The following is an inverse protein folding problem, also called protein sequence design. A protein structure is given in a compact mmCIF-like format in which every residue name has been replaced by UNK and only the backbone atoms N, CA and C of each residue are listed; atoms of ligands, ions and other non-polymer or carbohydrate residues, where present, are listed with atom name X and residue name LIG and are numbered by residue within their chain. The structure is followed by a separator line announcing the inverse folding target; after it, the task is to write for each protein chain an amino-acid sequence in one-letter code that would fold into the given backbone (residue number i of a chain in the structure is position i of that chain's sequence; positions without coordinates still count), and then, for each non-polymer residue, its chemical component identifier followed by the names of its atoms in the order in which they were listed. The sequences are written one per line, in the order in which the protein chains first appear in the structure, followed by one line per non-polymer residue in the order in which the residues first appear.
data_IF_726416304728
#
_entry.id   IF_726416304728
#
_cell.length_a   1.000
_cell.length_b   1.000
_cell.length_c   1.000
_cell.angle_alpha   90.00
_cell.angle_beta   90.00
_cell.angle_gamma   90.00
#
_symmetry.space_group_name_H-M   'P 1'
#
loop_
_entity.id
_entity.type
_entity.pdbx_description
1 polymer ?
#
# COMPACT_ATOMS: atom_id res chain seq x y z
N UNK A 1 -39.97 -7.18 35.90
CA UNK A 1 -38.32 -6.62 35.73
C UNK A 1 -38.13 -6.21 34.47
N UNK A 2 -38.72 -5.33 34.00
CA UNK A 2 -38.58 -4.73 32.63
C UNK A 2 -37.34 -3.87 32.24
N UNK A 3 -36.45 -4.27 31.30
CA UNK A 3 -35.49 -3.56 30.91
C UNK A 3 -36.08 -2.75 29.38
N UNK A 4 -36.05 -1.49 29.72
CA UNK A 4 -36.53 -0.80 28.72
C UNK A 4 -34.74 -0.29 27.43
N UNK A 5 -34.72 -0.82 26.68
CA UNK A 5 -33.97 -0.44 25.58
C UNK A 5 -33.88 1.09 25.23
N UNK A 6 -33.10 1.91 25.44
CA UNK A 6 -33.43 3.30 24.71
C UNK A 6 -33.00 2.78 23.65
N UNK A 7 -33.28 3.23 22.34
CA UNK A 7 -32.69 3.51 20.64
C UNK A 7 -31.64 4.38 20.24
N UNK A 8 -30.69 4.34 19.93
CA UNK A 8 -29.53 5.19 19.28
C UNK A 8 -30.09 5.86 18.72
N UNK A 9 -31.28 6.25 18.06
CA UNK A 9 -32.26 7.55 17.38
C UNK A 9 -32.70 8.47 18.39
N UNK A 10 -33.56 8.23 19.71
CA UNK A 10 -33.65 9.23 20.87
C UNK A 10 -32.46 9.95 21.42
N UNK A 11 -31.08 9.54 21.33
CA UNK A 11 -29.84 10.18 21.67
C UNK A 11 -29.22 11.43 20.43
N UNK A 12 -29.64 10.84 19.15
CA UNK A 12 -29.41 12.21 18.32
C UNK A 12 -30.73 13.14 18.82
N UNK A 13 -31.64 12.93 18.48
CA UNK A 13 -33.25 14.07 18.80
C UNK A 13 -32.94 14.65 20.20
N UNK A 14 -32.17 14.27 20.63
CA UNK A 14 -31.73 14.94 22.00
C UNK A 14 -30.80 15.68 22.08
N UNK A 15 -30.21 15.41 21.55
CA UNK A 15 -29.11 16.84 21.30
C UNK A 15 -28.67 17.45 19.89
N UNK A 16 -30.29 17.28 19.37
CA UNK A 16 -30.42 18.04 18.04
C UNK A 16 -31.36 19.05 18.74
N UNK A 17 -32.18 18.77 20.01
CA UNK A 17 -32.67 19.93 20.51
C UNK A 17 -32.25 20.73 21.67
N UNK A 18 -30.88 19.90 21.99
CA UNK A 18 -30.22 21.04 23.19
C UNK A 18 -29.46 21.51 22.25
N UNK A 19 -28.73 21.70 20.95
CA UNK A 19 -27.84 22.86 20.14
C UNK A 19 -28.64 23.38 19.61
N UNK A 20 -30.30 23.79 19.23
CA UNK A 20 -31.20 24.81 19.30
C UNK A 20 -31.31 25.71 20.47
N UNK A 21 -31.01 25.19 21.84
CA UNK A 21 -30.91 25.98 22.75
C UNK A 21 -30.19 27.21 23.32
N UNK A 22 -28.95 26.19 22.68
CA UNK A 22 -27.99 28.02 22.97
C UNK A 22 -27.64 28.64 22.13
N UNK A 23 -28.73 29.06 21.05
CA UNK A 23 -28.19 30.48 20.03
C UNK A 23 -29.30 30.82 20.40
N UNK A 24 -30.45 30.99 21.45
CA UNK A 24 -31.34 32.01 21.76
C UNK A 24 -31.27 32.44 22.84
N UNK A 25 -30.01 33.33 23.36
CA UNK A 25 -30.24 34.26 23.98
C UNK A 25 -31.19 35.09 24.20
N UNK A 26 -32.17 34.89 25.20
CA UNK A 26 -33.67 35.58 25.92
C UNK A 26 -33.99 35.11 26.99
N UNK A 27 -34.42 35.76 28.10
CA UNK A 27 -34.76 35.79 29.72
C UNK A 27 -35.99 34.73 29.62
N UNK A 28 -36.36 34.09 30.80
CA UNK A 28 -37.22 33.28 31.30
C UNK A 28 -38.40 33.89 31.44
N UNK A 29 -39.71 34.00 30.97
CA UNK A 29 -40.91 33.88 31.44
C UNK A 29 -42.08 33.63 30.83
N UNK A 30 -42.98 32.86 31.41
CA UNK A 30 -44.10 32.36 30.71
C UNK A 30 -43.67 31.51 29.44
N UNK A 31 -43.84 30.14 29.30
CA UNK A 31 -44.59 29.89 27.96
C UNK A 31 -45.61 28.33 28.91
N UNK A 32 -46.95 29.37 28.25
CA UNK A 32 -48.48 28.17 28.44
C UNK A 32 -48.34 27.36 27.21
N UNK A 33 -48.92 26.27 27.66
CA UNK A 33 -48.84 24.81 26.39
C UNK A 33 -49.59 25.23 25.06
N UNK A 34 -49.40 25.41 24.22
CA UNK A 34 -49.53 25.24 23.02
C UNK A 34 -48.91 24.07 22.42
N UNK A 35 -50.07 22.86 22.09
CA UNK A 35 -50.14 22.04 21.02
C UNK A 35 -49.55 22.32 19.49
N UNK A 36 -48.17 22.17 19.19
CA UNK A 36 -48.03 21.96 17.75
C UNK A 36 -48.17 20.83 17.37
N UNK A 37 -48.79 21.14 16.16
CA UNK A 37 -49.06 19.53 15.07
C UNK A 37 -48.07 19.16 14.78
N UNK A 38 -47.44 17.77 14.90
CA UNK A 38 -46.25 17.39 13.92
C UNK A 38 -46.57 17.55 12.64
N UNK A 39 -45.68 17.90 12.08
CA UNK A 39 -45.59 18.20 10.56
C UNK A 39 -45.20 16.81 9.87
N UNK A 40 -45.73 15.56 9.57
CA UNK A 40 -45.04 14.43 9.22
C UNK A 40 -45.02 15.07 7.99
N UNK A 41 -43.61 14.90 7.32
CA UNK A 41 -43.09 15.21 5.94
C UNK A 41 -43.13 14.08 5.13
N UNK A 42 -43.53 13.94 4.44
CA UNK A 42 -43.80 12.83 3.83
C UNK A 42 -42.72 12.22 2.87
N UNK A 43 -41.94 13.38 2.80
CA UNK A 43 -40.29 13.02 1.65
C UNK A 43 -39.22 12.54 2.38
N UNK A 44 -39.17 12.35 4.03
CA UNK A 44 -38.71 11.79 4.89
C UNK A 44 -38.61 10.35 5.17
N UNK A 45 -39.74 9.66 4.79
CA UNK A 45 -40.11 8.65 4.58
C UNK A 45 -39.33 7.56 2.85
N UNK A 46 -39.79 8.38 2.07
CA UNK A 46 -39.08 7.77 1.38
C UNK A 46 -37.62 7.48 0.84
N UNK A 47 -37.42 8.42 1.54
CA UNK A 47 -35.76 8.64 1.31
C UNK A 47 -35.10 7.55 2.55
N UNK A 48 -35.50 7.46 3.42
CA UNK A 48 -35.58 6.17 4.48
C UNK A 48 -35.63 4.46 3.98
N UNK A 49 -36.26 4.34 2.79
CA UNK A 49 -37.22 3.75 2.35
C UNK A 49 -36.35 2.99 1.11
N UNK A 50 -35.68 3.49 0.27
CA UNK A 50 -34.71 3.67 -0.89
C UNK A 50 -33.29 3.36 -0.40
N UNK A 51 -32.32 3.74 0.29
CA UNK A 51 -31.27 3.37 0.83
C UNK A 51 -31.25 1.57 1.28
N UNK A 52 -30.31 0.67 -0.22
CA UNK A 52 -30.05 -0.31 -0.08
C UNK A 52 -29.09 -0.65 1.43
N UNK A 53 -29.80 -1.07 2.69
CA UNK A 53 -28.21 -1.28 3.51
C UNK A 53 -27.79 -2.31 2.58
N UNK A 54 -26.26 -2.03 2.57
CA UNK A 54 -25.25 -3.11 2.41
C UNK A 54 -25.31 -3.82 2.92
N UNK A 55 -26.44 -5.00 2.67
CA UNK A 55 -25.82 -6.36 3.28
C UNK A 55 -25.17 -7.19 2.48
N UNK A 56 -23.95 -7.16 2.88
CA UNK A 56 -22.68 -8.27 2.13
C UNK A 56 -23.36 -8.99 1.43
N UNK A 57 -23.79 -9.51 0.30
CA UNK A 57 -24.46 -10.62 0.16
C UNK A 57 -24.00 -11.90 -0.31
N UNK A 58 -22.67 -12.16 0.78
CA UNK A 58 -21.90 -13.45 1.48
C UNK A 58 -21.19 -13.13 2.53
N UNK A 59 -21.62 -13.35 3.70
CA UNK A 59 -21.33 -13.88 4.79
C UNK A 59 -20.46 -14.53 4.88
N UNK A 60 -20.02 -15.45 3.92
CA UNK A 60 -18.90 -16.74 3.97
C UNK A 60 -17.58 -16.62 3.72
N UNK A 61 -16.94 -15.72 2.74
CA UNK A 61 -15.60 -14.98 2.48
C UNK A 61 -14.89 -13.87 3.25
N UNK A 62 -14.34 -14.21 4.01
CA UNK A 62 -13.01 -13.49 4.71
C UNK A 62 -12.09 -14.35 4.53
N UNK A 63 -11.25 -13.73 3.45
CA UNK A 63 -9.91 -14.32 3.44
C UNK A 63 -8.99 -14.53 4.14
N UNK A 64 -9.21 -15.05 5.61
CA UNK A 64 -8.36 -15.15 6.67
C UNK A 64 -8.01 -16.47 7.24
N UNK A 65 -6.46 -16.44 7.22
CA UNK A 65 -5.86 -18.11 7.77
C UNK A 65 -5.46 -17.70 8.70
N UNK A 66 -5.84 -18.57 10.02
CA UNK A 66 -5.16 -18.50 11.25
C UNK A 66 -4.85 -20.09 11.46
N UNK A 67 -3.23 -19.39 11.54
CA UNK A 67 -2.44 -20.47 11.76
C UNK A 67 -3.10 -21.57 12.75
N UNK A 68 -2.70 -22.70 12.89
CA UNK A 68 -2.40 -23.78 14.10
C UNK A 68 -1.67 -23.58 15.16
N UNK A 69 -2.00 -23.55 15.83
CA UNK A 69 -0.91 -23.39 17.40
C UNK A 69 -0.31 -22.21 17.32
N UNK A 70 -1.04 -20.77 16.47
CA UNK A 70 -0.01 -19.85 16.68
C UNK A 70 0.04 -18.87 18.01
N UNK A 71 1.24 -18.52 18.22
CA UNK A 71 1.32 -17.60 19.58
C UNK A 71 2.48 -16.63 18.91
N UNK A 72 1.75 -15.01 19.43
CA UNK A 72 2.73 -14.48 19.41
C UNK A 72 4.24 -14.40 19.63
N UNK A 73 5.06 -14.18 19.02
CA UNK A 73 6.65 -14.76 19.60
C UNK A 73 6.87 -13.24 20.91
N UNK A 74 6.23 -12.11 20.83
CA UNK A 74 6.44 -11.19 21.72
C UNK A 74 5.14 -10.35 22.88
N UNK A 75 5.80 -9.81 23.86
CA UNK A 75 4.37 -9.65 24.59
C UNK A 75 4.05 -8.17 23.43
N UNK A 76 3.23 -7.70 24.06
CA UNK A 76 2.40 -6.17 23.88
C UNK A 76 3.33 -5.49 23.59
N UNK A 77 3.58 -5.02 24.87
CA UNK A 77 4.88 -3.53 25.03
C UNK A 77 6.39 -4.04 24.14
N UNK A 78 6.78 -5.14 24.18
CA UNK A 78 8.05 -5.53 23.59
C UNK A 78 7.54 -5.81 22.20
N UNK A 79 6.62 -5.67 21.55
CA UNK A 79 6.43 -6.10 20.57
C UNK A 79 6.29 -4.45 19.75
N UNK A 80 5.90 -3.39 20.70
CA UNK A 80 5.86 -2.08 20.51
C UNK A 80 7.25 -1.44 20.48
N UNK A 81 8.29 -1.68 20.91
CA UNK A 81 9.21 -1.54 21.00
C UNK A 81 9.43 -2.11 19.71
N UNK A 82 10.12 -3.24 19.71
CA UNK A 82 10.54 -4.14 18.49
C UNK A 82 9.84 -3.09 16.68
N UNK A 83 8.83 -3.06 16.77
CA UNK A 83 8.04 -2.30 15.60
C UNK A 83 9.22 -1.02 15.46
N UNK A 84 9.54 -0.30 16.99
CA UNK A 84 9.87 1.23 16.82
C UNK A 84 11.41 0.99 16.34
N UNK A 85 11.70 0.11 16.84
CA UNK A 85 13.29 -0.43 16.56
C UNK A 85 13.51 -0.64 15.08
N UNK A 86 12.47 -1.43 14.51
CA UNK A 86 12.33 -1.96 13.24
C UNK A 86 12.48 -0.50 12.21
N UNK A 87 12.00 0.56 12.38
CA UNK A 87 11.38 1.73 11.95
C UNK A 87 12.62 2.88 11.88
N UNK A 88 13.56 2.10 13.31
CA UNK A 88 14.62 3.19 13.24
C UNK A 88 15.90 2.67 12.20
N UNK A 89 15.97 1.36 12.30
CA UNK A 89 17.48 0.45 11.69
C UNK A 89 17.13 0.58 10.32
N UNK A 90 16.02 -0.26 9.72
CA UNK A 90 15.86 -0.52 8.37
C UNK A 90 16.09 0.60 7.35
N UNK A 91 15.37 1.95 7.65
CA UNK A 91 15.45 3.15 7.18
C UNK A 91 16.99 3.37 6.68
N UNK A 92 17.71 3.61 8.08
CA UNK A 92 18.95 3.71 7.93
C UNK A 92 20.04 2.72 7.44
N UNK A 93 19.93 1.98 7.35
CA UNK A 93 20.60 1.31 6.73
C UNK A 93 20.52 0.97 5.23
N UNK A 94 19.30 0.57 4.49
CA UNK A 94 18.88 1.43 3.34
C UNK A 94 19.56 2.69 2.39
N UNK A 95 19.05 3.38 4.00
CA UNK A 95 19.88 5.01 3.44
C UNK A 95 21.22 4.78 2.84
N UNK A 96 22.16 4.68 4.23
CA UNK A 96 23.66 4.33 3.93
C UNK A 96 23.72 3.46 2.42
N UNK A 97 23.23 2.30 2.35
CA UNK A 97 23.53 1.42 1.35
C UNK A 97 23.10 1.75 -0.01
N UNK A 98 22.22 2.64 -0.62
CA UNK A 98 21.49 3.00 -1.24
C UNK A 98 22.26 4.54 -1.63
N UNK A 99 22.64 5.71 -0.38
CA UNK A 99 23.21 6.62 -0.47
C UNK A 99 21.99 7.86 -0.54
N UNK A 100 20.72 7.49 0.15
CA UNK A 100 19.79 7.85 0.21
C UNK A 100 19.90 9.14 1.46
N UNK A 101 18.90 10.11 1.65
CA UNK A 101 18.67 11.17 1.95
C UNK A 101 17.26 11.06 2.14
N UNK A 102 16.52 11.56 3.60
CA UNK A 102 15.37 11.63 4.30
C UNK A 102 14.55 12.90 3.89
N UNK A 103 13.48 13.26 3.38
CA UNK A 103 13.28 14.11 3.02
C UNK A 103 11.62 13.83 3.56
N UNK A 104 11.00 15.18 3.56
CA UNK A 104 9.53 15.14 4.08
C UNK A 104 8.69 14.98 2.38
N UNK A 105 7.18 13.60 2.56
CA UNK A 105 6.45 14.04 1.59
C UNK A 105 4.95 14.40 1.95
N UNK A 106 4.04 14.26 0.47
CA UNK A 106 2.75 15.00 1.20
C UNK A 106 2.21 13.37 1.17
N UNK A 107 1.08 14.32 2.02
CA UNK A 107 0.27 12.84 2.54
C UNK A 107 -1.30 12.56 1.24
N UNK A 108 -1.41 14.03 0.44
CA UNK A 108 -1.93 14.38 -0.06
C UNK A 108 -1.72 15.32 -1.60
N UNK A 109 -1.95 15.34 -2.61
CA UNK A 109 -1.84 15.79 -4.03
C UNK A 109 -2.89 16.61 -4.74
N UNK A 110 -2.96 17.52 -5.47
CA UNK A 110 -4.15 17.91 -6.25
C UNK A 110 -4.42 17.12 -7.15
N UNK A 111 -5.82 16.73 -7.10
CA UNK A 111 -6.63 15.66 -8.37
C UNK A 111 -6.15 16.32 -9.38
N UNK A 112 -5.77 15.04 -10.58
CA UNK A 112 -5.64 15.58 -12.22
C UNK A 112 -4.39 16.42 -12.81
N UNK A 113 -3.21 16.56 -11.67
CA UNK A 113 -1.87 16.72 -11.86
C UNK A 113 -1.06 14.94 -12.56
N UNK A 114 -1.88 13.95 -12.33
CA UNK A 114 -0.61 12.84 -12.79
C UNK A 114 0.36 12.51 -11.71
N UNK A 115 0.33 13.01 -10.69
CA UNK A 115 1.12 12.61 -9.25
C UNK A 115 0.67 11.59 -9.10
N UNK A 116 -0.17 11.14 -8.35
CA UNK A 116 -0.65 10.86 -7.74
C UNK A 116 -0.96 9.18 -8.68
N UNK A 117 -0.72 8.11 -7.81
CA UNK A 117 -0.63 6.64 -8.45
C UNK A 117 -2.50 6.17 -8.64
N UNK A 118 -2.90 5.25 -9.94
CA UNK A 118 -4.36 5.21 -9.88
C UNK A 118 -4.11 3.18 -9.87
N UNK A 119 -2.70 2.94 -9.03
CA UNK A 119 -2.52 1.54 -9.28
C UNK A 119 -2.73 0.88 -10.67
N UNK A 120 -3.63 0.14 -10.35
CA UNK A 120 -4.51 -0.54 -11.51
C UNK A 120 -5.11 -0.38 -12.23
N UNK A 121 -5.41 1.35 -12.29
CA UNK A 121 -6.40 2.13 -12.70
C UNK A 121 -8.22 1.94 -12.58
N UNK A 122 -7.96 1.02 -11.22
CA UNK A 122 -10.00 1.05 -10.93
C UNK A 122 -9.63 1.52 -9.44
N UNK A 123 -8.80 1.85 -8.38
CA UNK A 123 -9.02 2.27 -7.21
C UNK A 123 -9.53 3.52 -7.12
N UNK A 124 -10.26 3.80 -6.12
CA UNK A 124 -10.70 5.20 -6.27
C UNK A 124 -10.31 5.92 -5.00
N UNK A 125 -9.32 6.78 -5.27
CA UNK A 125 -8.32 7.48 -4.37
C UNK A 125 -9.61 8.26 -3.31
N UNK A 126 -8.86 8.29 -2.04
CA UNK A 126 -9.69 8.87 -1.32
C UNK A 126 -9.38 10.57 -1.63
N UNK A 127 -10.68 11.51 -1.66
CA UNK A 127 -10.80 12.46 -2.20
C UNK A 127 -11.46 13.49 -1.00
N UNK A 128 -10.85 14.78 -1.18
CA UNK A 128 -11.31 16.27 -0.86
C UNK A 128 -11.48 17.24 -1.33
N UNK A 129 -12.35 18.48 -1.37
CA UNK A 129 -12.33 19.37 -1.75
C UNK A 129 -11.66 20.01 -0.71
N UNK A 130 -10.44 21.54 -1.47
CA UNK A 130 -10.29 22.57 -0.11
C UNK A 130 -10.46 23.77 -0.72
N UNK A 131 -11.28 24.45 0.53
CA UNK A 131 -12.18 25.70 -0.04
C UNK A 131 -11.46 26.59 -0.51
N UNK A 132 -10.07 26.91 -0.03
CA UNK A 132 -9.19 27.87 -0.17
C UNK A 132 -8.56 28.03 -1.80
N UNK A 133 -9.03 27.17 -1.97
CA UNK A 133 -9.00 26.55 -3.85
C UNK A 133 -9.94 26.80 -4.37
N UNK A 134 -10.97 27.44 -3.87
CA UNK A 134 -12.23 27.31 -5.12
C UNK A 134 -12.85 25.67 -5.23
N UNK A 135 -12.96 25.19 -4.12
CA UNK A 135 -12.90 23.36 -4.23
C UNK A 135 -12.21 22.68 -4.55
N UNK A 136 -11.09 22.87 -5.57
CA UNK A 136 -10.05 22.11 -6.03
C UNK A 136 -10.48 21.06 -4.71
N UNK A 137 -10.06 19.58 -5.69
CA UNK A 137 -9.93 18.24 -5.14
C UNK A 137 -8.33 17.80 -4.99
N UNK A 138 -8.28 17.11 -3.42
CA UNK A 138 -7.10 16.95 -2.93
C UNK A 138 -7.10 15.66 -2.99
N UNK A 139 -6.00 14.19 -3.82
CA UNK A 139 -6.02 12.99 -3.26
C UNK A 139 -5.31 12.32 -2.10
N UNK A 140 -5.88 11.65 -1.09
CA UNK A 140 -5.02 10.93 -0.50
C UNK A 140 -3.69 9.73 -1.20
N UNK A 141 -2.70 10.11 -1.01
CA UNK A 141 -1.79 9.14 -2.58
C UNK A 141 -1.75 8.13 -2.28
N UNK A 142 -1.66 7.32 -3.31
CA UNK A 142 -1.67 6.00 -3.50
C UNK A 142 -0.41 5.33 -3.64
N UNK A 143 0.51 5.92 -4.26
CA UNK A 143 2.10 6.09 -4.10
C UNK A 143 2.36 6.95 -4.59
N UNK A 144 4.07 7.18 -4.14
CA UNK A 144 4.91 8.34 -4.29
C UNK A 144 5.85 8.24 -5.37
N UNK A 145 5.77 7.45 -6.24
CA UNK A 145 6.98 7.34 -7.23
C UNK A 145 6.84 7.96 -8.18
N UNK A 146 5.90 8.84 -8.96
CA UNK A 146 6.42 9.85 -9.87
C UNK A 146 6.79 11.35 -8.64
N UNK A 147 5.71 11.63 -7.53
CA UNK A 147 6.81 12.55 -6.74
C UNK A 147 8.05 12.88 -6.61
N UNK A 148 8.59 11.30 -6.17
CA UNK A 148 9.71 11.04 -5.47
C UNK A 148 10.78 11.58 -6.54
N UNK A 149 10.31 11.16 -8.35
CA UNK A 149 11.53 11.17 -9.26
C UNK A 149 10.97 12.80 -9.87
N UNK A 150 9.98 13.55 -9.26
CA UNK A 150 9.91 14.84 -9.65
C UNK A 150 11.24 15.49 -8.30
N UNK A 151 10.56 15.15 -7.44
CA UNK A 151 11.69 15.45 -6.12
C UNK A 151 13.65 15.31 -6.22
N UNK A 152 13.88 14.54 -6.78
CA UNK A 152 15.10 14.38 -7.54
C UNK A 152 15.81 15.14 -8.37
N UNK A 153 14.74 15.76 -9.86
CA UNK A 153 14.84 16.85 -10.52
C UNK A 153 15.07 18.41 -9.53
N UNK A 154 14.06 18.59 -8.77
CA UNK A 154 13.77 19.17 -8.16
C UNK A 154 15.23 19.82 -7.47
N UNK A 155 15.72 18.78 -6.51
CA UNK A 155 16.87 19.22 -5.52
C UNK A 155 17.96 18.63 -6.35
N UNK A 156 17.99 18.69 -7.70
CA UNK A 156 19.18 18.18 -8.42
C UNK A 156 19.89 17.45 -8.56
N UNK A 157 19.37 15.96 -7.15
CA UNK A 157 20.04 14.77 -7.22
C UNK A 157 21.07 14.15 -7.89
N UNK A 158 22.04 14.35 -7.51
CA UNK A 158 23.24 13.58 -8.67
C UNK A 158 23.31 12.07 -9.01
N UNK A 159 23.25 11.43 -10.30
CA UNK A 159 23.68 10.20 -10.17
C UNK A 159 24.72 9.19 -9.38
N UNK A 160 23.99 8.48 -8.63
CA UNK A 160 24.06 7.16 -7.63
C UNK A 160 23.86 7.82 -6.29
N UNK A 161 22.73 8.83 -6.40
CA UNK A 161 22.82 9.76 -4.49
C UNK A 161 20.81 9.09 -4.70
N UNK A 162 20.35 9.51 -3.80
CA UNK A 162 18.61 9.31 -3.87
C UNK A 162 18.32 10.26 -2.55
N UNK A 163 16.60 9.76 -2.43
CA UNK A 163 15.71 10.13 -1.56
C UNK A 163 15.27 9.02 -1.03
N UNK A 164 14.64 9.39 0.18
CA UNK A 164 13.69 8.19 0.90
C UNK A 164 12.62 9.27 1.44
N UNK A 165 11.60 8.73 1.68
CA UNK A 165 10.34 8.98 2.81
C UNK A 165 9.66 8.21 3.15
N UNK A 166 8.68 8.10 4.46
CA UNK A 166 8.31 7.85 5.03
C UNK A 166 6.19 7.69 4.28
N UNK A 167 5.79 6.91 3.58
CA UNK A 167 4.54 7.14 2.61
C UNK A 167 3.98 6.64 3.36
N UNK A 168 2.94 7.16 3.41
CA UNK A 168 1.49 6.67 4.34
C UNK A 168 0.50 6.84 2.88
N UNK A 169 -0.55 5.84 2.87
CA UNK A 169 -1.88 5.55 1.51
C UNK A 169 -2.78 5.34 2.50
N UNK A 170 -3.72 5.54 1.88
CA UNK A 170 -5.35 4.95 2.32
C UNK A 170 -5.87 4.23 0.77
N UNK A 171 -5.96 2.94 0.90
CA UNK A 171 -6.86 1.77 0.18
C UNK A 171 -8.28 1.95 0.41
N UNK A 172 -9.09 2.58 -0.17
CA UNK A 172 -10.20 2.39 -0.03
C UNK A 172 -11.11 1.14 -0.21
N UNK A 173 -10.81 0.68 -1.48
CA UNK A 173 -11.22 -0.60 -1.88
C UNK A 173 -10.34 -1.96 -1.69
N UNK A 174 -9.43 -1.82 -1.10
CA UNK A 174 -8.88 -3.01 -0.51
C UNK A 174 -9.32 -4.18 0.49
N UNK A 175 -9.73 -5.71 -0.25
CA UNK A 175 -9.47 -6.58 0.26
C UNK A 175 -8.74 -6.70 1.42
N UNK A 176 -9.61 -6.81 2.71
CA UNK A 176 -8.78 -6.99 4.05
C UNK A 176 -8.75 -8.55 4.63
N UNK A 177 -7.43 -8.76 4.52
CA UNK A 177 -7.09 -9.87 4.89
C UNK A 177 -5.66 -10.23 6.11
N UNK A 178 -5.21 -11.41 6.27
CA UNK A 178 -3.77 -11.43 7.19
C UNK A 178 -2.57 -9.82 6.88
N UNK A 179 -2.52 -9.46 5.24
CA UNK A 179 -1.40 -8.91 5.16
C UNK A 179 -1.99 -7.66 4.07
N UNK A 180 -2.72 -7.55 3.99
CA UNK A 180 -4.03 -6.02 3.57
C UNK A 180 -4.69 -5.48 4.17
N UNK A 181 -4.38 -4.32 4.26
CA UNK A 181 -5.14 -3.04 5.06
C UNK A 181 -5.07 -1.79 4.68
N UNK A 182 -6.65 -0.98 5.15
CA UNK A 182 -6.61 0.29 4.12
C UNK A 182 -5.86 1.03 4.35
N UNK A 183 -4.84 0.91 5.64
CA UNK A 183 -3.97 2.10 5.60
C UNK A 183 -2.55 1.02 5.43
N UNK A 184 -1.50 1.82 4.40
CA UNK A 184 -0.29 1.35 3.74
C UNK A 184 0.50 2.30 4.07
N UNK A 185 2.08 1.65 4.70
CA UNK A 185 2.90 2.80 4.56
C UNK A 185 4.02 2.10 4.26
N UNK A 186 5.00 2.73 3.96
CA UNK A 186 6.06 2.44 2.65
C UNK A 186 7.13 2.84 3.18
N UNK A 187 8.65 2.37 3.37
CA UNK A 187 9.79 3.68 3.18
C UNK A 187 9.76 3.59 1.53
N UNK A 188 9.53 4.60 0.74
CA UNK A 188 9.42 4.91 -0.30
C UNK A 188 10.31 5.63 -0.77
N UNK A 189 11.72 5.01 -1.90
CA UNK A 189 12.90 5.72 -2.41
C UNK A 189 12.94 5.51 -3.74
N UNK A 190 13.58 6.19 -3.90
CA UNK A 190 14.13 6.84 -5.07
C UNK A 190 15.11 7.32 -5.35
N UNK A 191 16.32 6.89 -6.60
CA UNK A 191 17.64 7.10 -6.71
C UNK A 191 18.10 7.44 -8.19
N UNK A 192 18.83 8.43 -8.62
CA UNK A 192 19.15 8.85 -9.77
C UNK A 192 20.51 8.05 -10.48
N UNK A 193 19.93 7.60 -11.50
CA UNK A 193 20.79 6.76 -11.93
C UNK A 193 21.17 7.61 -13.58
N UNK A 194 23.05 6.88 -14.17
CA UNK A 194 23.23 7.43 -15.41
C UNK A 194 22.20 6.37 -16.74
N UNK A 195 22.42 6.74 -17.73
CA UNK A 195 21.78 6.30 -18.98
C UNK A 195 22.76 5.26 -19.10
N UNK A 196 23.63 4.67 -18.65
CA UNK A 196 24.40 3.39 -18.91
C UNK A 196 24.39 2.29 -18.04
N UNK A 197 23.49 2.89 -16.85
CA UNK A 197 23.24 1.46 -15.95
C UNK A 197 21.49 1.41 -15.38
N UNK A 198 21.06 1.80 -16.91
CA UNK A 198 19.38 1.34 -17.47
C UNK A 198 19.32 -0.30 -18.40
N UNK A 199 19.82 -0.43 -17.31
CA UNK A 199 19.63 -2.17 -17.42
C UNK A 199 19.51 -3.64 -16.33
N UNK A 200 19.69 -4.69 -16.81
CA UNK A 200 19.08 -5.64 -15.78
C UNK A 200 19.92 -6.08 -14.73
N UNK A 201 21.29 -5.89 -15.06
CA UNK A 201 22.65 -5.78 -14.25
C UNK A 201 22.41 -4.71 -12.89
N UNK A 202 22.17 -3.60 -12.70
CA UNK A 202 22.56 -2.53 -12.44
C UNK A 202 20.56 -2.50 -11.32
N UNK A 203 19.63 -3.19 -12.10
CA UNK A 203 18.31 -3.36 -11.40
C UNK A 203 18.60 -4.51 -10.23
N UNK A 204 19.31 -6.12 -10.74
CA UNK A 204 20.20 -7.04 -9.66
C UNK A 204 20.63 -6.24 -9.01
N UNK A 205 22.19 -5.88 -8.93
CA UNK A 205 22.90 -4.95 -8.26
C UNK A 205 22.05 -4.20 -7.15
N UNK A 206 20.72 -3.61 -7.44
CA UNK A 206 20.24 -2.86 -6.60
C UNK A 206 19.35 -3.60 -5.62
N UNK A 207 19.19 -4.91 -5.89
CA UNK A 207 17.86 -5.49 -5.60
C UNK A 207 18.84 -6.43 -4.52
N UNK A 208 20.11 -6.71 -4.79
CA UNK A 208 20.98 -7.76 -4.16
C UNK A 208 21.35 -6.44 -2.93
N UNK A 209 21.45 -5.16 -2.90
CA UNK A 209 22.03 -4.48 -1.54
C UNK A 209 20.75 -3.99 -0.93
N UNK A 210 19.46 -4.16 -1.44
CA UNK A 210 18.22 -4.11 -0.79
C UNK A 210 17.90 -5.29 0.04
N UNK A 211 18.64 -6.54 -0.63
CA UNK A 211 18.18 -7.76 0.37
C UNK A 211 19.27 -8.12 1.66
N UNK A 212 19.99 -7.44 1.33
CA UNK A 212 22.15 -7.58 2.57
C UNK A 212 21.33 -6.90 3.08
N UNK A 213 20.70 -5.19 3.28
CA UNK A 213 20.07 -4.62 4.49
C UNK A 213 18.35 -5.50 4.79
N UNK A 214 17.79 -6.35 4.11
CA UNK A 214 16.86 -7.00 5.04
C UNK A 214 17.18 -7.93 5.76
N UNK A 215 18.37 -9.16 5.36
CA UNK A 215 19.28 -9.73 6.24
C UNK A 215 19.79 -9.17 7.36
N UNK A 216 20.78 -8.16 6.83
CA UNK A 216 21.62 -7.20 8.30
C UNK A 216 20.06 -7.16 9.29
N UNK A 217 19.12 -6.88 9.20
CA UNK A 217 17.80 -6.37 10.06
C UNK A 217 17.65 -7.40 10.71
N UNK A 218 17.45 -9.03 9.82
CA UNK A 218 16.82 -10.37 10.48
C UNK A 218 17.84 -10.66 11.37
N UNK A 219 19.09 -10.27 10.90
CA UNK A 219 20.38 -11.01 12.24
C UNK A 219 20.18 -9.81 13.29
N UNK A 220 19.84 -8.94 13.70
CA UNK A 220 19.80 -7.49 14.74
C UNK A 220 18.29 -7.77 15.33
N UNK A 221 17.29 -8.25 14.84
CA UNK A 221 15.85 -9.12 15.42
C UNK A 221 16.85 -9.91 16.43
N UNK A 222 17.17 -11.43 15.61
CA UNK A 222 17.63 -12.06 16.23
C UNK A 222 18.79 -12.14 17.03
N UNK A 223 19.40 -11.23 17.43
CA UNK A 223 20.50 -10.25 18.51
C UNK A 223 19.82 -9.86 20.12
N UNK A 224 18.82 -9.46 19.18
CA UNK A 224 17.51 -8.87 20.62
C UNK A 224 16.75 -10.01 20.87
N UNK A 225 16.23 -10.53 19.85
CA UNK A 225 15.08 -11.75 20.24
C UNK A 225 15.73 -13.60 19.82
N UNK A 226 16.43 -13.86 20.58
CA UNK A 226 17.14 -15.05 20.15
C UNK A 226 16.61 -16.11 19.64
N UNK A 227 14.80 -16.20 20.02
CA UNK A 227 13.52 -17.29 19.76
C UNK A 227 13.50 -17.25 18.33
N UNK A 228 13.32 -16.09 17.92
CA UNK A 228 12.84 -15.49 16.36
C UNK A 228 14.05 -15.49 15.59
N UNK A 229 14.57 -16.99 15.06
CA UNK A 229 15.31 -17.09 14.44
C UNK A 229 15.49 -16.72 12.57
N UNK A 230 16.63 -16.72 12.21
CA UNK A 230 16.60 -16.05 10.81
C UNK A 230 15.87 -16.96 9.87
N UNK A 231 15.19 -16.60 8.54
CA UNK A 231 14.52 -17.38 7.94
C UNK A 231 15.05 -17.05 6.35
N UNK A 232 15.45 -16.08 6.22
CA UNK A 232 15.68 -15.15 4.81
C UNK A 232 17.23 -16.21 4.32
N UNK A 233 17.11 -16.75 2.91
CA UNK A 233 18.23 -17.58 2.12
C UNK A 233 19.54 -16.13 2.25
N UNK A 234 20.56 -17.21 1.99
CA UNK A 234 21.62 -16.62 1.52
C UNK A 234 21.76 -15.65 0.29
N UNK A 235 21.32 -16.18 -0.79
CA UNK A 235 20.90 -14.89 -1.72
C UNK A 235 19.56 -15.26 -1.88
N UNK A 236 19.09 -14.39 -2.91
CA UNK A 236 17.94 -13.89 -3.26
C UNK A 236 17.86 -14.71 -4.91
N UNK A 237 17.03 -15.32 -4.89
CA UNK A 237 17.12 -16.32 -6.55
C UNK A 237 16.32 -15.03 -7.51
N UNK A 238 17.22 -14.69 -8.85
CA UNK A 238 16.25 -14.25 -9.86
C UNK A 238 15.41 -15.08 -10.71
N UNK A 239 14.17 -14.29 -11.18
CA UNK A 239 13.63 -15.44 -12.01
C UNK A 239 12.55 -13.91 -13.03
N UNK A 240 12.33 -14.44 -14.19
CA UNK A 240 11.65 -13.92 -14.83
C UNK A 240 10.02 -14.23 -14.72
N UNK A 241 9.37 -13.51 -14.65
CA UNK A 241 7.84 -13.94 -14.89
C UNK A 241 7.52 -14.94 -15.89
N UNK A 242 8.10 -14.64 -17.48
CA UNK A 242 8.02 -15.91 -18.19
C UNK A 242 8.44 -16.82 -17.87
N UNK A 243 9.73 -16.97 -17.40
CA UNK A 243 10.21 -18.05 -16.83
C UNK A 243 9.16 -18.91 -15.92
N UNK A 244 8.71 -17.83 -15.17
CA UNK A 244 8.10 -18.58 -14.08
C UNK A 244 6.49 -19.35 -14.44
N UNK A 245 6.02 -18.48 -15.39
CA UNK A 245 4.94 -19.41 -16.64
C UNK A 245 5.68 -20.62 -17.01
N UNK A 246 6.79 -20.73 -17.92
CA UNK A 246 7.17 -21.83 -18.61
C UNK A 246 6.87 -23.14 -17.08
N UNK A 247 7.79 -22.83 -15.98
CA UNK A 247 7.80 -23.59 -14.98
C UNK A 247 6.73 -24.16 -14.36
N UNK A 248 5.11 -23.03 -14.48
CA UNK A 248 4.40 -23.70 -13.56
C UNK A 248 3.21 -23.24 -14.63
N UNK A 249 3.23 -23.53 -15.79
CA UNK A 249 2.06 -23.47 -17.27
C UNK A 249 0.67 -23.48 -16.06
N UNK A 250 0.30 -24.83 -15.32
CA UNK A 250 -1.14 -24.54 -15.42
C UNK A 250 -1.69 -24.03 -14.03
N UNK A 251 -0.79 -23.20 -13.20
CA UNK A 251 -1.04 -22.64 -12.03
C UNK A 251 -1.42 -20.49 -12.53
N UNK A 252 -1.93 -20.22 -11.49
CA UNK A 252 -2.21 -18.54 -11.26
C UNK A 252 -1.11 -18.02 -11.38
N UNK A 253 -1.41 -16.80 -11.65
CA UNK A 253 -0.23 -15.72 -11.07
C UNK A 253 0.32 -16.44 -9.99
N UNK A 254 -0.38 -15.83 -8.54
CA UNK A 254 -0.71 -16.46 -7.49
C UNK A 254 -0.10 -17.39 -7.08
N UNK A 255 -0.51 -18.17 -7.36
CA UNK A 255 -0.13 -19.76 -7.33
C UNK A 255 1.63 -20.25 -7.56
N UNK A 256 1.77 -19.66 -9.00
CA UNK A 256 2.81 -19.61 -9.23
C UNK A 256 3.95 -18.98 -8.28
N UNK A 257 3.93 -17.38 -8.28
CA UNK A 257 4.52 -16.73 -6.76
C UNK A 257 4.77 -17.81 -5.18
N UNK A 258 3.15 -18.43 -5.06
CA UNK A 258 3.43 -19.12 -4.03
C UNK A 258 4.03 -20.80 -3.95
N UNK A 259 4.09 -21.34 -5.40
CA UNK A 259 5.41 -22.21 -5.44
C UNK A 259 6.85 -22.05 -5.62
N UNK A 260 6.75 -20.93 -6.17
CA UNK A 260 8.25 -20.29 -6.54
C UNK A 260 8.67 -19.79 -5.22
N UNK A 261 8.39 -19.05 -4.27
CA UNK A 261 8.14 -18.76 -2.74
C UNK A 261 8.47 -19.80 -2.11
N UNK A 262 7.92 -20.81 -1.97
CA UNK A 262 8.05 -22.22 -1.12
C UNK A 262 9.17 -22.60 -1.64
N UNK A 263 9.65 -23.10 -2.88
CA UNK A 263 10.77 -23.77 -3.91
C UNK A 263 12.29 -22.89 -3.24
N UNK A 264 12.35 -21.32 -3.04
CA UNK A 264 13.47 -20.39 -3.55
C UNK A 264 13.87 -19.52 -2.04
N UNK A 265 12.76 -19.68 -1.10
CA UNK A 265 12.73 -18.98 0.27
C UNK A 265 12.74 -17.29 0.06
N UNK A 266 13.21 -16.89 -0.95
CA UNK A 266 13.28 -15.61 -1.71
C UNK A 266 13.49 -15.15 -3.22
N UNK A 267 12.82 -14.24 -3.84
CA UNK A 267 13.17 -14.45 -4.93
C UNK A 267 12.78 -12.78 -5.48
N UNK A 268 13.53 -12.69 -6.66
CA UNK A 268 12.79 -11.02 -6.82
C UNK A 268 12.55 -11.53 -8.56
N UNK A 269 11.09 -11.64 -8.63
CA UNK A 269 10.32 -11.82 -9.73
C UNK A 269 10.57 -10.42 -10.84
N UNK A 270 10.94 -10.86 -12.21
CA UNK A 270 11.19 -9.44 -13.28
C UNK A 270 9.96 -9.88 -13.92
N UNK A 271 9.83 -8.13 -14.68
CA UNK A 271 9.16 -8.15 -15.90
C UNK A 271 7.27 -8.52 -15.26
N UNK A 272 7.13 -7.49 -14.67
CA UNK A 272 5.45 -7.43 -14.17
C UNK A 272 4.82 -6.34 -15.05
N UNK A 273 3.40 -6.78 -15.27
CA UNK A 273 2.67 -5.56 -15.76
C UNK A 273 2.45 -5.96 -17.60
N UNK A 274 4.06 -6.71 -18.18
CA UNK A 274 3.39 -6.69 -19.69
C UNK A 274 2.97 -8.15 -19.37
N UNK A 275 2.10 -8.06 -20.85
CA UNK A 275 1.35 -9.39 -21.52
C UNK A 275 2.67 -10.44 -21.92
N UNK A 276 2.78 -11.32 -21.31
CA UNK A 276 2.99 -12.93 -21.76
C UNK A 276 2.97 -14.33 -22.49
N UNK A 277 3.61 -14.99 -22.43
CA UNK A 277 3.29 -15.52 -24.06
C UNK A 277 1.91 -16.13 -24.09
N UNK A 278 1.47 -16.04 -22.97
CA UNK A 278 0.16 -17.11 -23.00
C UNK A 278 -1.08 -15.92 -23.01
N UNK A 279 -0.89 -14.67 -23.37
CA UNK A 279 -1.62 -13.42 -23.25
C UNK A 279 -2.11 -12.99 -22.20
N UNK A 280 -2.02 -13.74 -21.16
CA UNK A 280 -2.39 -12.87 -19.47
C UNK A 280 -0.77 -12.28 -19.32
N UNK A 281 -1.07 -11.16 -18.01
CA UNK A 281 -0.03 -10.28 -17.16
C UNK A 281 -0.32 -11.15 -16.33
N UNK A 282 1.70 -11.03 -15.62
CA UNK A 282 1.45 -12.09 -14.46
C UNK A 282 0.66 -11.30 -13.20
N UNK A 283 0.89 -9.60 -13.16
CA UNK A 283 -0.27 -8.95 -12.62
C UNK A 283 0.08 -7.12 -12.97
N UNK A 284 -1.10 -6.14 -12.75
CA UNK A 284 -1.21 -5.30 -13.15
C UNK A 284 -0.12 -4.44 -12.64
N UNK A 285 0.70 -2.97 -13.45
CA UNK A 285 1.36 -2.41 -12.58
C UNK A 285 0.32 -1.62 -13.99
N UNK A 286 0.79 0.14 -13.64
CA UNK A 286 0.45 1.30 -14.15
C UNK A 286 1.57 1.63 -15.06
N UNK A 287 0.93 2.21 -16.34
CA UNK A 287 1.65 2.57 -17.53
C UNK A 287 3.26 3.47 -17.31
N UNK A 288 2.96 4.52 -16.29
CA UNK A 288 3.82 5.86 -15.82
C UNK A 288 4.82 5.49 -15.32
N UNK A 289 4.97 4.99 -14.44
CA UNK A 289 6.25 4.81 -13.34
C UNK A 289 7.74 3.77 -13.60
N UNK A 290 7.41 2.47 -13.43
CA UNK A 290 8.22 1.42 -13.36
C UNK A 290 7.89 0.56 -14.99
N UNK A 291 9.26 0.75 -15.58
CA UNK A 291 9.43 -0.13 -17.24
C UNK A 291 9.23 -1.27 -16.92
N UNK A 292 8.23 -1.88 -17.39
CA UNK A 292 7.78 -3.21 -17.30
C UNK A 292 7.85 -3.74 -18.81
N UNK A 293 8.26 -2.93 -19.94
CA UNK A 293 8.04 -3.23 -21.49
C UNK A 293 9.45 -3.09 -22.27
N UNK A 294 10.49 -2.72 -21.86
CA UNK A 294 11.62 -2.64 -22.15
C UNK A 294 11.94 -4.01 -22.66
N UNK A 295 12.83 -4.48 -23.91
CA UNK A 295 13.12 -5.51 -23.97
C UNK A 295 14.66 -5.80 -23.56
N UNK A 296 14.60 -6.94 -22.85
CA UNK A 296 15.88 -7.35 -22.29
C UNK A 296 16.62 -8.92 -22.78
N UNK A 297 17.59 -9.38 -22.24
CA UNK A 297 18.52 -10.36 -22.88
C UNK A 297 17.45 -11.66 -22.81
N UNK A 298 17.49 -12.63 -23.30
CA UNK A 298 16.79 -13.72 -23.40
C UNK A 298 15.28 -13.79 -24.37
N UNK A 299 15.35 -12.26 -25.00
CA UNK A 299 13.75 -12.11 -25.15
C UNK A 299 12.79 -11.40 -24.67
N UNK A 300 13.13 -11.30 -22.97
CA UNK A 300 12.14 -11.32 -21.69
C UNK A 300 12.36 -9.43 -22.07
N UNK A 301 10.99 -9.07 -21.38
CA UNK A 301 10.81 -7.61 -21.27
C UNK A 301 10.54 -7.20 -19.68
N UNK A 302 10.88 -5.71 -19.38
CA UNK A 302 10.75 -5.01 -17.69
C UNK A 302 12.31 -4.47 -17.10
N UNK A 303 12.34 -4.17 -16.52
CA UNK A 303 13.37 -3.79 -15.77
C UNK A 303 12.72 -3.13 -14.40
N UNK A 304 11.82 -3.87 -14.05
CA UNK A 304 11.32 -3.64 -13.00
C UNK A 304 10.66 -5.13 -12.01
N UNK A 305 10.33 -5.21 -10.92
CA UNK A 305 9.77 -6.69 -10.30
C UNK A 305 9.77 -6.27 -8.46
N UNK A 306 9.25 -7.91 -8.18
CA UNK A 306 8.41 -7.76 -6.71
C UNK A 306 10.12 -8.51 -6.09
N UNK A 307 10.24 -8.07 -4.75
CA UNK A 307 10.83 -9.04 -3.61
C UNK A 307 10.03 -9.88 -2.93
N UNK A 308 9.82 -11.13 -3.16
CA UNK A 308 8.81 -12.06 -2.82
C UNK A 308 9.32 -13.04 -1.99
N UNK A 309 9.40 -13.23 -0.89
CA UNK A 309 9.78 -14.22 0.49
C UNK A 309 8.76 -15.49 0.66
N UNK A 310 9.14 -16.44 1.50
CA UNK A 310 8.41 -17.50 1.98
C UNK A 310 7.96 -17.07 3.38
N UNK A 311 6.90 -16.77 3.59
CA UNK A 311 6.36 -16.24 4.99
C UNK A 311 5.59 -17.66 5.57
N UNK A 312 6.59 -18.71 6.83
CA UNK A 312 6.54 -19.83 7.31
C UNK A 312 5.41 -19.45 8.52
N UNK A 313 5.03 -18.40 8.85
CA UNK A 313 3.69 -18.42 9.34
C UNK A 313 2.52 -18.07 9.01
N UNK A 314 1.90 -17.99 7.90
CA UNK A 314 0.78 -17.86 6.50
C UNK A 314 1.20 -18.59 5.74
N UNK A 315 2.08 -19.76 5.71
CA UNK A 315 2.87 -20.43 4.39
C UNK A 315 2.36 -20.66 3.46
N UNK A 316 2.69 -19.15 2.93
CA UNK A 316 2.22 -17.99 1.57
C UNK A 316 4.11 -17.26 0.81
N UNK A 317 3.62 -17.38 -0.36
CA UNK A 317 4.33 -15.74 -0.56
C UNK A 317 3.93 -14.62 0.06
N UNK A 318 4.94 -13.87 0.23
CA UNK A 318 4.99 -12.63 0.83
C UNK A 318 6.15 -11.36 0.27
N UNK A 319 5.06 -10.63 -0.67
CA UNK A 319 5.58 -9.56 -0.63
C UNK A 319 5.95 -8.42 0.22
N UNK A 320 7.39 -8.12 -0.36
CA UNK A 320 8.12 -7.04 0.92
C UNK A 320 8.26 -5.53 -0.09
N UNK A 321 8.28 -5.94 -1.53
CA UNK A 321 8.40 -4.98 -2.33
C UNK A 321 8.17 -4.85 -3.54
N UNK A 322 7.76 -3.72 -4.33
CA UNK A 322 7.83 -3.30 -5.74
C UNK A 322 8.97 -2.26 -5.97
N UNK A 323 9.68 -2.15 -7.17
CA UNK A 323 10.46 -1.64 -7.10
C UNK A 323 10.89 -1.60 -8.88
N UNK A 324 11.34 -0.57 -9.47
CA UNK A 324 11.75 -0.71 -10.80
C UNK A 324 13.08 0.18 -11.26
N UNK A 325 13.57 -0.01 -12.41
CA UNK A 325 14.18 0.92 -13.10
C UNK A 325 12.80 2.03 -13.90
N UNK A 326 12.79 3.63 -13.88
CA UNK A 326 11.44 4.08 -14.25
C UNK A 326 11.50 3.75 -15.35
N UNK A 327 10.36 4.12 -16.45
CA UNK A 327 10.54 4.60 -17.33
C UNK A 327 11.35 6.00 -18.11
N UNK A 328 12.04 5.80 -19.18
CA UNK A 328 12.15 6.82 -19.63
C UNK A 328 10.77 7.69 -20.82
N UNK A 329 11.39 8.37 -21.61
CA UNK A 329 10.69 8.95 -22.65
C UNK A 329 9.38 8.22 -24.01
N UNK A 330 10.80 7.22 -23.64
CA UNK A 330 10.11 6.26 -24.65
C UNK A 330 9.31 5.10 -24.47
N UNK A 331 9.89 4.59 -22.82
CA UNK A 331 8.93 3.49 -22.36
C UNK A 331 8.12 4.37 -21.69
N UNK A 332 7.86 4.97 -21.67
CA UNK A 332 6.21 5.84 -21.18
C UNK A 332 5.69 5.89 -22.57
N UNK A 333 5.83 6.63 -23.82
CA UNK A 333 4.98 6.53 -24.35
C UNK A 333 4.57 5.16 -25.15
N UNK A 334 5.27 4.18 -25.52
CA UNK A 334 5.19 3.24 -25.43
C UNK A 334 3.75 2.30 -24.43
N UNK A 335 4.26 2.21 -23.44
CA UNK A 335 3.07 1.83 -21.87
C UNK A 335 1.87 2.21 -22.19
N UNK A 336 1.86 3.60 -22.32
CA UNK A 336 0.68 4.46 -22.35
C UNK A 336 -0.41 4.23 -23.68
N UNK A 337 0.59 3.86 -24.91
CA UNK A 337 -0.21 3.26 -25.49
C UNK A 337 -0.79 1.43 -25.50
N UNK A 338 0.12 1.05 -25.04
CA UNK A 338 -0.06 -0.53 -24.50
C UNK A 338 -1.91 -0.39 -23.55
N UNK A 339 -1.12 0.47 -22.66
CA UNK A 339 -2.78 1.00 -22.14
C UNK A 339 -3.72 1.88 -22.37
N UNK A 340 -4.06 1.85 -23.67
CA UNK A 340 -4.71 2.80 -24.30
C UNK A 340 -5.24 4.09 -23.39
N UNK A 341 -4.28 4.49 -22.88
CA UNK A 341 -4.38 6.07 -22.15
C UNK A 341 -3.31 7.23 -22.83
N UNK A 342 -3.48 7.37 -24.50
CA UNK A 342 -1.89 8.39 -24.58
C UNK A 342 -2.53 9.94 -24.05
N UNK A 343 -3.49 9.92 -23.69
CA UNK A 343 -4.36 11.14 -23.12
C UNK A 343 -3.89 12.04 -21.77
N UNK A 344 -3.17 10.61 -21.07
CA UNK A 344 -1.97 11.15 -20.14
C UNK A 344 -0.85 12.11 -20.39
N UNK A 345 -0.53 12.35 -21.16
CA UNK A 345 0.79 12.67 -21.89
C UNK A 345 1.08 14.33 -21.58
N UNK A 346 -0.68 14.61 -21.59
CA UNK A 346 -0.69 16.29 -20.98
C UNK A 346 -0.87 16.23 -19.88
N UNK A 347 -0.86 15.82 -19.06
CA UNK A 347 -0.73 15.80 -17.44
C UNK A 347 0.83 16.07 -16.68
N UNK A 348 1.07 16.89 -15.91
CA UNK A 348 2.23 17.62 -15.20
C UNK A 348 3.73 16.50 -14.97
N UNK A 349 3.24 15.85 -14.53
CA UNK A 349 4.26 14.73 -14.50
C UNK A 349 4.77 13.94 -15.61
N UNK A 350 4.03 13.42 -17.08
CA UNK A 350 4.11 13.10 -18.03
C UNK A 350 4.75 14.27 -18.67
N UNK A 351 4.68 15.09 -19.48
CA UNK A 351 5.14 16.12 -19.55
C UNK A 351 6.56 16.73 -19.26
N UNK A 352 7.02 16.91 -17.89
CA UNK A 352 8.14 17.09 -17.60
C UNK A 352 9.00 16.08 -18.28
N UNK A 353 8.44 14.33 -17.93
CA UNK A 353 9.00 13.49 -18.46
C UNK A 353 9.89 13.19 -20.00
N UNK A 354 8.40 13.89 -20.71
CA UNK A 354 8.63 13.57 -22.09
C UNK A 354 9.71 15.13 -22.51
N UNK A 355 9.35 16.41 -21.82
CA UNK A 355 10.34 17.11 -22.27
C UNK A 355 11.87 17.20 -22.13
N UNK A 356 12.19 16.26 -20.93
CA UNK A 356 13.88 15.98 -20.28
C UNK A 356 13.86 16.18 -19.17
N UNK A 357 13.09 16.93 -18.75
CA UNK A 357 13.57 17.73 -17.11
C UNK A 357 13.55 17.09 -16.10
N UNK A 358 13.11 15.73 -16.11
CA UNK A 358 12.95 14.45 -15.00
C UNK A 358 14.50 13.64 -14.99
N UNK A 359 15.09 13.35 -13.78
CA UNK A 359 16.21 12.37 -14.09
C UNK A 359 16.11 11.35 -14.41
N UNK A 360 16.50 10.05 -15.11
CA UNK A 360 16.53 8.50 -15.08
C UNK A 360 16.63 8.34 -13.72
N UNK A 361 16.19 7.45 -13.47
CA UNK A 361 15.76 7.22 -11.77
C UNK A 361 15.65 5.30 -12.11
N UNK A 362 15.75 4.73 -10.69
CA UNK A 362 15.20 3.63 -9.95
C UNK A 362 15.00 3.84 -8.93
N UNK A 363 13.85 3.10 -8.45
CA UNK A 363 12.84 3.64 -7.00
C UNK A 363 11.76 2.53 -7.02
N UNK A 364 11.66 2.48 -5.49
CA UNK A 364 10.51 1.35 -5.34
C UNK A 364 10.23 2.02 -4.10
N UNK A 365 9.33 1.20 -3.11
CA UNK A 365 8.51 0.71 -1.94
C UNK A 365 8.58 -0.36 -1.23
N UNK A 366 9.02 0.10 0.19
CA UNK A 366 9.19 -1.33 1.00
C UNK A 366 7.93 -1.18 2.13
N UNK A 367 7.38 -1.89 2.00
CA UNK A 367 6.06 -1.99 3.20
C UNK A 367 7.00 -2.39 4.29
N UNK A 368 6.41 -1.28 5.41
CA UNK A 368 6.72 -0.98 7.00
C UNK A 368 6.30 -2.23 8.03
N UNK A 369 4.70 -1.94 8.00
CA UNK A 369 4.76 -2.75 8.75
C UNK A 369 4.48 -4.64 7.93
N UNK A 370 4.52 -4.71 7.21
CA UNK A 370 4.52 -5.68 6.01
C UNK A 370 5.87 -6.44 6.68
N UNK A 371 7.08 -5.94 6.44
CA UNK A 371 8.72 -6.12 7.15
C UNK A 371 8.44 -6.18 8.63
N UNK A 372 7.77 -5.24 9.58
CA UNK A 372 7.88 -5.85 10.32
C UNK A 372 7.01 -6.93 10.77
N UNK A 373 5.44 -7.14 10.32
CA UNK A 373 5.27 -8.76 10.09
C UNK A 373 6.08 -9.64 10.23
N UNK A 374 6.91 -9.50 9.11
CA UNK A 374 7.92 -10.73 8.96
C UNK A 374 8.94 -10.90 9.59
N UNK A 375 9.55 -9.82 10.06
CA UNK A 375 10.35 -10.00 10.99
C UNK A 375 10.58 -10.62 12.40
N UNK A 376 8.72 -10.42 12.99
CA UNK A 376 8.10 -10.58 14.15
C UNK A 376 7.41 -11.73 14.37
N UNK A 377 7.59 -12.46 12.85
CA UNK A 377 6.63 -13.76 12.64
C UNK A 377 5.15 -13.82 13.00
N UNK A 378 4.35 -12.44 12.97
CA UNK A 378 3.11 -12.46 13.16
C UNK A 378 2.05 -12.65 11.99
N UNK A 379 1.19 -13.16 12.48
CA UNK A 379 -0.07 -13.87 11.32
C UNK A 379 -0.86 -12.62 11.13
N UNK A 380 -1.05 -11.71 11.09
CA UNK A 380 -2.00 -10.96 11.03
C UNK A 380 -1.31 -9.20 11.08
N UNK A 381 -1.32 -8.14 9.37
CA UNK A 381 -0.09 -7.05 9.75
C UNK A 381 -1.29 -6.31 10.90
N UNK A 382 -2.51 -6.59 11.21
CA UNK A 382 -2.80 -5.79 12.61
C UNK A 382 -1.67 -5.55 13.93
N UNK A 383 -1.18 -7.02 14.03
CA UNK A 383 -0.62 -7.10 15.01
C UNK A 383 0.65 -5.95 15.19
N UNK A 384 1.11 -5.64 13.81
CA UNK A 384 2.39 -4.30 13.79
C UNK A 384 1.65 -2.98 13.46
N UNK A 385 0.20 -2.99 13.09
CA UNK A 385 0.00 -1.91 12.80
C UNK A 385 -1.78 -1.00 12.90
N UNK A 386 -1.72 -0.11 13.57
CA UNK A 386 -3.22 -0.37 13.60
C UNK A 386 -3.85 0.68 12.33
N UNK A 387 -4.81 0.07 12.36
CA UNK A 387 -5.81 0.29 11.30
C UNK A 387 -7.73 0.11 11.80
N UNK A 388 -8.43 -0.20 10.73
CA UNK A 388 -9.96 -0.28 10.98
C UNK A 388 -10.30 -1.28 10.79
N UNK A 389 -10.73 -2.82 11.50
CA UNK A 389 -10.58 -3.76 10.54
C UNK A 389 -12.09 -4.08 11.19
N UNK A 390 -12.93 -5.14 10.20
CA UNK A 390 -14.25 -5.88 10.64
C UNK A 390 -14.06 -6.40 11.90
N UNK A 391 -15.62 -6.21 12.60
CA UNK A 391 -15.79 -6.56 13.69
C UNK A 391 -15.44 -8.00 14.06
N UNK A 392 -15.47 -8.78 12.99
CA UNK A 392 -15.96 -10.50 12.90
C UNK A 392 -14.31 -10.42 12.98
N UNK A 393 -13.73 -10.05 11.63
CA UNK A 393 -12.49 -10.21 11.53
C UNK A 393 -11.62 -10.12 12.79
N UNK A 394 -11.28 -9.11 13.79
CA UNK A 394 -11.39 -8.68 14.85
C UNK A 394 -11.46 -10.03 16.62
N UNK A 395 -12.64 -10.53 16.23
CA UNK A 395 -13.49 -11.53 17.28
C UNK A 395 -12.44 -12.96 16.72
N UNK A 396 -12.62 -13.01 15.72
CA UNK A 396 -12.06 -14.20 14.84
C UNK A 396 -10.41 -14.42 15.31
N UNK A 397 -9.30 -13.44 14.95
CA UNK A 397 -8.50 -13.20 15.25
C UNK A 397 -8.08 -13.44 16.90
N UNK A 398 -9.25 -12.86 17.76
CA UNK A 398 -8.97 -12.54 19.70
C UNK A 398 -9.11 -14.12 19.92
N UNK A 399 -10.01 -14.48 19.19
CA UNK A 399 -10.24 -16.06 19.83
C UNK A 399 -8.94 -17.09 19.40
N UNK A 400 -8.18 -16.44 18.92
CA UNK A 400 -7.36 -17.28 18.40
C UNK A 400 -5.88 -16.81 19.19
N UNK A 401 -6.11 -16.11 20.08
CA UNK A 401 -4.70 -15.13 20.28
C UNK A 401 -4.02 -13.96 19.66
N UNK A 402 -4.66 -13.78 18.03
CA UNK A 402 -4.60 -12.55 17.71
C UNK A 402 -4.76 -11.10 17.85
N UNK A 403 -3.85 -10.30 17.87
CA UNK A 403 -4.57 -8.80 18.94
C UNK A 403 -4.41 -8.12 17.82
N UNK A 404 -5.40 -7.57 16.91
CA UNK A 404 -5.77 -6.37 16.09
C UNK A 404 -5.53 -4.96 16.50
N UNK A 405 -4.91 -4.32 16.49
CA UNK A 405 -4.73 -3.21 16.88
C UNK A 405 -5.14 -2.01 15.97
#
# INVERSE_FOLDING_TARGET
IAKTSFSFASALAFRYLCAMREHRGGSAESIRETSFPICFCPHLSLYLQNKPFFTNPNPELMPLFIPEDYTAKLAPETMEQAITYLKEIFPDMLARRLRLRRVTAPLFVLSGTGINDDLNGVERAVSFPIRDLGDRRAEVVHSLAKWKRMKLGTYKIAPGYGLYTDMNAIRADEELDNIHSLYVDQWDWERTMRPEERNLNFLKATVETIYEAMKAVEEEVYELYPHITPILPERITFIQSEELLREFPSLTPKEREQAAARKYGALFLIGIGGELSNGQRHDGRAPDYDDWSTPTEGGYKGLNGDIIVWNPVLESAFELSSMGIRVDAEALERQLAICGCPERREMEFHRLLLEGRLPLSIGGGIGQSRLCMFYLRCAHIGEVQVSIWPERMIAECAAHGIYLK
#
